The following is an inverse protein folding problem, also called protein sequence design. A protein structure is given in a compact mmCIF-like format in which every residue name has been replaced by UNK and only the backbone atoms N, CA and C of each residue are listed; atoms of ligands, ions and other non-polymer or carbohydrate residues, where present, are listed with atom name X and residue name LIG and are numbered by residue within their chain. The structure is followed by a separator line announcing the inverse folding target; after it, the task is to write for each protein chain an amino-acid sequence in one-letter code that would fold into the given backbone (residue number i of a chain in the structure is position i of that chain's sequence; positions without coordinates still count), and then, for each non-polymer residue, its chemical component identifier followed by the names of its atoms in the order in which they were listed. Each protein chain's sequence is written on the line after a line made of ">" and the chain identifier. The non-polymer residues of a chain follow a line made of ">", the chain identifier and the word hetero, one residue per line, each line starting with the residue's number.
data_IF_931718124070
#
_entry.id   IF_931718124070
#
_cell.length_a   1.000
_cell.length_b   1.000
_cell.length_c   1.000
_cell.angle_alpha   90.00
_cell.angle_beta   90.00
_cell.angle_gamma   90.00
#
_symmetry.space_group_name_H-M   'P 1'
#
loop_
_entity.id
_entity.type
_entity.pdbx_description
1 polymer ?
#
# COMPACT_ATOMS: atom_id res chain seq x y z
N UNK A 1 -25.96 24.21 -1.73
CA UNK A 1 -25.53 22.84 -1.77
C UNK A 1 -24.07 22.52 -2.47
N UNK A 2 -23.32 22.15 -1.70
CA UNK A 2 -21.86 21.22 -2.22
C UNK A 2 -20.97 20.44 -1.26
N UNK A 3 -21.02 19.22 -1.15
CA UNK A 3 -19.94 18.45 -0.94
C UNK A 3 -19.14 17.97 -1.97
N UNK A 4 -17.90 18.61 -2.72
CA UNK A 4 -16.78 17.84 -3.35
C UNK A 4 -16.37 16.52 -2.80
N UNK A 5 -17.20 15.70 -4.07
CA UNK A 5 -16.67 14.39 -3.87
C UNK A 5 -15.55 14.00 -4.68
N UNK A 6 -14.58 14.09 -3.81
CA UNK A 6 -13.35 12.64 -4.44
C UNK A 6 -13.09 11.31 -3.41
N UNK A 7 -13.86 11.57 -2.23
CA UNK A 7 -14.05 10.24 -1.42
C UNK A 7 -14.43 8.91 -2.06
N UNK A 8 -15.32 8.92 -2.65
CA UNK A 8 -16.07 7.56 -3.80
C UNK A 8 -15.46 7.08 -4.38
N UNK A 9 -13.90 7.32 -4.99
CA UNK A 9 -13.32 6.56 -5.92
C UNK A 9 -12.59 5.29 -5.42
N UNK A 10 -12.30 5.92 -3.78
CA UNK A 10 -11.23 4.90 -2.61
C UNK A 10 -12.17 3.65 -2.18
N UNK A 11 -13.27 4.01 -2.18
CA UNK A 11 -14.44 2.82 -1.72
C UNK A 11 -14.70 2.08 -3.03
N UNK A 12 -14.69 2.19 -4.28
CA UNK A 12 -14.92 1.92 -5.26
C UNK A 12 -14.21 0.91 -5.72
N UNK A 13 -12.97 1.41 -5.14
CA UNK A 13 -12.17 0.23 -5.66
C UNK A 13 -11.73 -1.04 -4.74
N UNK A 14 -12.19 -1.09 -3.61
CA UNK A 14 -12.78 -1.96 -2.23
C UNK A 14 -13.88 -3.12 -2.69
N UNK A 15 -14.47 -2.44 -4.01
CA UNK A 15 -15.49 -3.46 -4.59
C UNK A 15 -15.00 -4.63 -5.38
N UNK A 16 -13.60 -4.46 -5.52
CA UNK A 16 -12.70 -5.30 -6.74
C UNK A 16 -12.67 -7.27 -5.80
N UNK A 17 -13.50 -7.51 -6.06
CA UNK A 17 -14.20 -8.85 -4.92
C UNK A 17 -12.37 -9.67 -5.24
N UNK A 18 -11.57 -9.67 -6.26
CA UNK A 18 -10.65 -10.46 -6.35
C UNK A 18 -9.15 -9.89 -6.14
N UNK A 19 -8.78 -8.63 -5.77
CA UNK A 19 -7.71 -8.08 -5.20
C UNK A 19 -6.96 -8.86 -3.44
N UNK A 20 -6.36 -9.72 -2.79
CA UNK A 20 -6.21 -10.18 -2.23
C UNK A 20 -5.15 -8.84 -1.03
N UNK A 21 -4.05 -8.23 -1.97
CA UNK A 21 -3.54 -7.11 -1.55
C UNK A 21 -3.96 -5.64 -2.87
N UNK A 22 -4.02 -4.55 -2.13
CA UNK A 22 -4.42 -3.45 -2.91
C UNK A 22 -3.03 -2.13 -2.54
N UNK A 23 -2.53 -1.95 -3.07
CA UNK A 23 -1.31 -0.76 -2.87
C UNK A 23 -1.61 0.57 -3.85
N UNK A 24 -1.71 1.50 -3.09
CA UNK A 24 -1.85 2.89 -4.16
C UNK A 24 -1.05 3.57 -3.38
N UNK A 25 -0.16 4.72 -5.15
CA UNK A 25 1.05 5.36 -4.50
C UNK A 25 0.76 7.03 -5.29
N UNK A 26 1.06 7.43 -3.77
CA UNK A 26 0.83 8.85 -4.28
C UNK A 26 2.40 9.59 -4.41
N UNK A 27 2.92 10.07 -5.41
CA UNK A 27 4.01 10.90 -5.57
C UNK A 27 3.79 12.56 -5.08
N UNK A 28 4.86 12.87 -4.39
CA UNK A 28 4.89 14.15 -3.36
C UNK A 28 6.42 14.51 -3.44
N UNK A 29 6.57 16.09 -3.43
CA UNK A 29 7.46 16.67 -3.05
C UNK A 29 7.68 17.29 -1.56
N UNK A 30 8.77 16.90 -0.74
CA UNK A 30 9.11 17.60 -0.31
C UNK A 30 9.88 19.02 0.07
N UNK A 31 9.41 19.65 0.79
CA UNK A 31 9.85 21.28 0.97
C UNK A 31 11.36 21.45 0.50
N UNK A 32 11.87 20.34 0.30
CA UNK A 32 13.86 20.37 0.20
C UNK A 32 13.52 20.26 -1.21
N UNK A 33 12.36 19.87 -2.13
CA UNK A 33 12.88 19.32 -3.56
C UNK A 33 13.00 17.98 -3.96
N UNK A 34 12.89 17.11 -3.09
CA UNK A 34 13.22 15.77 -2.57
C UNK A 34 11.62 15.00 -3.48
N UNK A 35 11.64 14.32 -3.93
CA UNK A 35 10.80 13.11 -4.69
C UNK A 35 10.59 12.24 -3.29
N UNK A 36 9.18 12.42 -2.96
CA UNK A 36 8.36 11.32 -2.10
C UNK A 36 7.21 10.70 -2.48
N UNK A 37 7.12 9.19 -2.33
CA UNK A 37 5.90 8.30 -2.46
C UNK A 37 5.54 8.08 -1.22
N UNK A 38 4.13 8.56 -1.05
CA UNK A 38 3.35 7.80 -0.28
C UNK A 38 2.26 6.84 -0.87
N UNK A 39 2.99 5.55 0.25
CA UNK A 39 2.21 4.61 -0.40
C UNK A 39 1.15 3.92 0.71
N UNK A 40 0.06 3.73 0.60
CA UNK A 40 -0.62 3.26 1.08
C UNK A 40 -1.34 1.68 0.78
N UNK A 41 -1.41 0.78 1.69
CA UNK A 41 -1.54 -0.61 1.80
C UNK A 41 -3.05 -0.99 1.88
N UNK A 42 -3.95 -1.51 1.63
CA UNK A 42 -5.00 -2.52 1.71
C UNK A 42 -4.80 -4.05 1.30
N UNK A 43 -5.53 -5.06 2.89
CA UNK A 43 -5.00 -6.27 2.57
C UNK A 43 -6.48 -6.92 2.79
N UNK A 44 -7.52 -7.87 2.58
CA UNK A 44 -8.22 -8.90 2.89
C UNK A 44 -7.52 -9.96 4.40
N UNK A 45 -8.65 -10.08 5.27
CA UNK A 45 -8.31 -10.63 5.97
C UNK A 45 -7.73 -12.07 5.86
N UNK A 46 -6.37 -12.00 6.87
CA UNK A 46 -5.91 -13.59 6.42
C UNK A 46 -4.25 -12.99 6.04
N UNK A 47 -4.15 -11.60 5.24
CA UNK A 47 -2.90 -11.23 4.60
C UNK A 47 -2.56 -9.84 5.62
N UNK A 48 -0.80 -9.43 6.05
CA UNK A 48 -0.33 -8.70 7.14
C UNK A 48 0.22 -7.68 6.68
N UNK A 49 -0.60 -6.51 5.93
CA UNK A 49 0.46 -5.52 5.19
C UNK A 49 0.84 -4.44 5.66
N UNK A 50 1.28 -4.84 7.31
CA UNK A 50 1.95 -4.09 7.96
C UNK A 50 2.95 -4.12 8.28
N UNK A 51 3.87 -5.39 7.98
CA UNK A 51 5.04 -6.01 7.88
C UNK A 51 5.71 -5.43 6.27
N UNK A 52 5.02 -4.89 5.37
CA UNK A 52 5.77 -4.17 4.24
C UNK A 52 5.82 -3.07 4.62
N UNK A 53 4.64 -2.32 5.01
CA UNK A 53 4.79 -0.46 5.47
C UNK A 53 6.05 -0.51 6.73
N UNK A 54 5.82 -1.32 7.86
CA UNK A 54 7.41 -1.15 8.60
C UNK A 54 8.81 -1.62 8.07
N UNK A 55 9.00 -2.20 6.53
CA UNK A 55 9.99 -2.42 6.25
C UNK A 55 10.79 -1.05 5.63
N UNK A 56 9.38 -0.57 4.96
CA UNK A 56 9.93 1.27 4.70
C UNK A 56 10.20 2.35 5.62
N UNK A 57 9.87 2.12 7.05
CA UNK A 57 9.89 2.83 8.15
C UNK A 57 8.56 3.69 7.86
N UNK A 58 7.45 3.01 7.64
CA UNK A 58 5.93 3.45 7.73
C UNK A 58 5.28 2.78 8.59
N UNK A 59 3.86 2.24 8.92
CA UNK A 59 3.30 1.92 10.11
C UNK A 59 2.01 1.91 10.10
N UNK A 60 1.34 1.03 10.50
CA UNK A 60 -0.11 0.45 10.26
C UNK A 60 -1.00 -0.26 11.18
N UNK A 61 -2.01 -1.25 11.05
CA UNK A 61 -2.76 -2.19 10.91
C UNK A 61 -2.34 -3.48 10.12
N UNK A 62 -2.47 -4.70 10.90
CA UNK A 62 -2.24 -5.87 9.70
C UNK A 62 -3.30 -5.87 8.53
N UNK A 63 -4.66 -5.03 8.28
CA UNK A 63 -4.99 -5.20 6.94
C UNK A 63 -4.93 -3.58 6.40
N UNK A 64 -4.34 -2.57 7.06
CA UNK A 64 -3.83 -1.59 6.35
C UNK A 64 -3.11 -0.51 7.25
N UNK A 65 -1.88 -0.37 6.22
CA UNK A 65 -1.14 -0.05 6.60
C UNK A 65 -0.37 1.28 5.29
N UNK A 66 0.77 1.97 5.70
CA UNK A 66 1.05 3.31 4.73
C UNK A 66 2.73 3.62 5.33
N UNK A 67 3.21 3.76 4.21
CA UNK A 67 5.11 4.32 4.19
C UNK A 67 4.94 5.57 3.25
N UNK A 68 5.82 6.25 3.40
CA UNK A 68 6.65 7.33 2.67
C UNK A 68 7.69 7.19 2.50
N UNK A 69 8.19 7.04 1.41
CA UNK A 69 9.36 6.77 0.86
C UNK A 69 10.29 7.41 0.19
N UNK A 70 11.28 8.18 0.25
CA UNK A 70 12.19 9.00 -0.55
C UNK A 70 12.23 8.08 -1.83
N UNK A 71 12.22 8.93 -2.87
CA UNK A 71 12.42 8.44 -4.59
C UNK A 71 11.52 8.72 -5.52
N UNK A 72 12.17 8.43 -6.66
CA UNK A 72 11.12 8.29 -7.76
C UNK A 72 10.01 7.24 -7.54
N UNK A 73 8.78 7.75 -8.34
CA UNK A 73 7.84 6.93 -8.14
C UNK A 73 7.67 5.76 -8.86
N UNK A 74 8.77 5.59 -10.26
CA UNK A 74 9.48 4.09 -10.78
C UNK A 74 9.97 3.36 -9.52
N UNK A 75 11.15 3.93 -9.13
CA UNK A 75 11.72 2.71 -8.08
C UNK A 75 10.71 2.71 -6.44
N UNK A 76 10.35 3.55 -6.16
CA UNK A 76 9.04 3.05 -5.10
C UNK A 76 8.30 1.87 -5.75
N UNK A 77 7.66 2.34 -6.30
CA UNK A 77 6.92 1.43 -6.74
C UNK A 77 7.58 -0.48 -6.75
N UNK A 78 8.86 0.01 -7.64
CA UNK A 78 8.93 -1.38 -8.37
C UNK A 78 9.59 -2.33 -6.77
N UNK A 79 10.30 -1.67 -5.71
CA UNK A 79 10.36 -1.75 -4.42
C UNK A 79 9.43 -2.50 -3.64
N UNK A 80 8.31 -1.58 -3.54
CA UNK A 80 7.24 -2.23 -2.85
C UNK A 80 6.28 -3.45 -3.48
N UNK A 81 6.72 -3.46 -5.46
CA UNK A 81 5.55 -4.66 -5.52
C UNK A 81 6.04 -6.15 -5.13
N UNK A 82 7.47 -5.56 -5.30
CA UNK A 82 8.52 -7.14 -5.07
C UNK A 82 8.34 -7.37 -3.47
N UNK A 83 8.63 -6.17 -2.55
CA UNK A 83 8.01 -6.56 -1.17
C UNK A 83 6.42 -7.12 -1.17
N UNK A 84 5.23 -6.83 -1.82
CA UNK A 84 4.13 -7.36 -1.66
C UNK A 84 3.89 -8.56 -2.45
N UNK A 85 4.57 -8.98 -3.10
CA UNK A 85 4.45 -10.18 -3.83
C UNK A 85 5.10 -11.17 -3.00
N UNK A 86 6.31 -10.93 -2.52
CA UNK A 86 7.03 -11.94 -1.27
C UNK A 86 5.95 -12.26 -0.16
N UNK A 87 5.65 -11.36 0.16
CA UNK A 87 4.39 -11.17 1.67
C UNK A 87 3.13 -11.69 1.17
N UNK A 88 2.62 -12.08 -0.08
CA UNK A 88 1.59 -12.77 -0.37
C UNK A 88 2.50 -14.65 -0.38
N UNK A 89 3.15 -15.10 -1.01
CA UNK A 89 3.62 -16.12 -1.36
C UNK A 89 4.24 -16.42 0.25
N UNK A 90 4.43 -15.96 0.86
CA UNK A 90 4.68 -16.34 3.18
C UNK A 90 3.14 -16.46 3.71
N UNK A 91 2.08 -15.62 3.12
CA UNK A 91 0.87 -15.85 3.61
C UNK A 91 0.15 -16.78 2.51
N UNK A 92 0.56 -17.50 1.33
CA UNK A 92 -0.05 -18.60 0.67
C UNK A 92 0.50 -20.02 1.57
N UNK A 93 1.40 -19.96 1.89
CA UNK A 93 2.45 -20.97 2.54
C UNK A 93 1.71 -21.38 3.93
N UNK A 94 1.63 -20.23 4.68
CA UNK A 94 0.86 -20.33 6.31
C UNK A 94 0.02 -20.82 5.90
N UNK A 95 -1.32 -21.07 5.36
CA UNK A 95 -2.69 -21.20 5.45
C UNK A 95 -2.90 -22.85 5.30
N UNK A 96 -1.52 -24.02 5.09
CA UNK A 96 -1.09 -25.14 5.74
C UNK A 96 -0.89 -25.74 6.63
N UNK A 97 -1.42 -24.87 7.80
CA UNK A 97 -0.58 -25.43 9.12
C UNK A 97 -2.08 -25.67 9.93
#
# INVERSE_FOLDING_TARGET
>A
VEPHKSDGLANFLVTVREADISATFAQRFAKNGHELVECSFRAKPGFIVSQVAFSFGGGGHPPAAGCTVAGTLKEVSARVVEALHELRRQSIDGDRG
#
